data_IF_774406941867
#
_entry.id   IF_774406941867
#
_cell.length_a   1.000
_cell.length_b   1.000
_cell.length_c   1.000
_cell.angle_alpha   90.00
_cell.angle_beta   90.00
_cell.angle_gamma   90.00
#
_symmetry.space_group_name_H-M   'P 1'
#
loop_
_entity.id
_entity.type
_entity.pdbx_description
1 polymer ?
#
# COMPACT_ATOMS: atom_id res chain seq x y z
N UNK A 1 26.81 20.00 1.41
CA UNK A 1 26.86 18.91 1.37
C UNK A 1 26.33 18.25 2.83
N UNK A 2 26.02 19.24 4.47
CA UNK A 2 25.84 18.48 5.29
C UNK A 2 24.24 18.47 5.45
N UNK A 3 23.61 19.04 5.08
CA UNK A 3 21.84 18.94 5.33
C UNK A 3 21.45 17.57 4.22
N UNK A 4 22.10 16.86 2.89
CA UNK A 4 21.82 15.86 2.41
C UNK A 4 21.97 14.47 3.02
N UNK A 5 23.04 14.60 4.17
CA UNK A 5 23.74 13.16 5.02
C UNK A 5 22.63 13.08 6.22
N UNK A 6 22.10 14.36 6.27
CA UNK A 6 21.38 13.91 7.93
C UNK A 6 19.67 13.91 7.47
N UNK A 7 19.43 14.22 6.23
CA UNK A 7 18.33 13.53 5.75
C UNK A 7 17.83 12.38 5.32
N UNK A 8 18.81 11.62 4.60
CA UNK A 8 19.38 9.94 4.54
C UNK A 8 19.14 9.62 5.76
N UNK A 9 20.07 9.67 7.05
CA UNK A 9 19.83 8.89 7.99
C UNK A 9 18.91 9.01 8.83
N UNK A 10 18.15 10.21 8.87
CA UNK A 10 16.56 10.41 9.50
C UNK A 10 15.64 9.33 8.91
N UNK A 11 15.60 9.31 7.25
CA UNK A 11 14.90 8.24 6.76
C UNK A 11 15.29 7.14 7.10
N UNK A 12 16.71 6.74 6.88
CA UNK A 12 17.15 5.13 7.70
C UNK A 12 16.59 4.62 8.94
N UNK A 13 17.00 6.14 9.40
CA UNK A 13 16.28 5.72 11.24
C UNK A 13 14.59 5.75 11.26
N UNK A 14 13.88 5.97 10.23
CA UNK A 14 12.54 6.43 10.51
C UNK A 14 11.63 4.82 9.01
N UNK A 15 12.70 3.87 8.99
CA UNK A 15 12.35 2.87 8.26
C UNK A 15 13.14 1.68 8.75
N UNK A 16 12.81 0.48 7.73
CA UNK A 16 12.90 -1.10 7.93
C UNK A 16 13.96 -0.83 6.85
N UNK A 17 15.31 -0.21 6.50
CA UNK A 17 16.21 0.02 5.69
C UNK A 17 17.32 1.07 6.31
N UNK A 18 18.47 0.08 6.08
CA UNK A 18 19.40 0.94 6.35
C UNK A 18 20.08 1.53 5.24
N UNK A 19 21.24 2.77 5.84
CA UNK A 19 21.62 3.53 4.89
C UNK A 19 22.41 3.05 3.57
N UNK A 20 22.86 2.37 2.86
CA UNK A 20 22.96 1.65 1.75
C UNK A 20 21.70 1.03 1.03
N UNK A 21 20.89 0.28 1.56
CA UNK A 21 19.42 0.28 0.94
C UNK A 21 18.91 1.46 0.92
N UNK A 22 18.85 2.69 1.79
CA UNK A 22 18.24 3.30 1.26
C UNK A 22 18.99 4.63 -0.07
N UNK A 23 20.28 4.68 0.25
CA UNK A 23 21.00 4.90 -0.65
C UNK A 23 20.53 4.10 -2.23
N UNK A 24 20.36 2.59 -2.36
CA UNK A 24 19.62 1.99 -3.35
C UNK A 24 18.33 2.57 -3.85
N UNK A 25 17.37 2.54 -2.88
CA UNK A 25 16.20 3.71 -3.10
C UNK A 25 16.09 4.65 -3.52
N UNK A 26 17.33 5.54 -3.39
CA UNK A 26 17.20 6.73 -3.63
C UNK A 26 17.77 7.03 -5.43
N UNK A 27 18.55 6.05 -5.86
CA UNK A 27 19.07 5.75 -7.20
C UNK A 27 17.98 5.06 -7.80
N UNK A 28 17.07 4.49 -7.29
CA UNK A 28 15.93 3.67 -8.23
C UNK A 28 14.81 5.21 -8.42
N UNK A 29 14.34 5.77 -7.42
CA UNK A 29 13.78 6.76 -7.32
C UNK A 29 14.09 7.94 -8.24
N UNK A 30 15.34 8.19 -8.47
CA UNK A 30 15.45 9.42 -9.44
C UNK A 30 15.54 8.60 -10.52
N UNK A 31 15.74 7.41 -11.06
CA UNK A 31 15.23 6.70 -12.10
C UNK A 31 13.64 6.70 -13.01
N UNK A 32 12.73 6.83 -11.76
CA UNK A 32 11.63 7.10 -12.23
C UNK A 32 10.99 8.44 -12.15
N UNK A 33 11.75 9.32 -11.56
CA UNK A 33 11.90 10.64 -11.60
C UNK A 33 12.20 11.09 -12.92
N UNK A 34 11.25 11.17 -14.02
CA UNK A 34 11.66 11.86 -15.19
C UNK A 34 12.20 12.56 -16.02
N UNK A 35 11.18 13.97 -15.07
CA UNK A 35 11.12 15.19 -15.40
C UNK A 35 12.33 15.83 -14.41
N UNK A 36 12.91 14.92 -13.19
CA UNK A 36 13.54 15.52 -12.02
C UNK A 36 12.92 16.41 -10.98
N UNK A 37 11.61 16.79 -11.15
CA UNK A 37 10.70 17.16 -9.77
C UNK A 37 10.96 17.18 -8.51
N UNK A 38 11.89 16.06 -8.23
CA UNK A 38 11.66 15.25 -6.95
C UNK A 38 10.99 15.02 -6.27
N UNK A 39 9.64 14.77 -6.70
CA UNK A 39 8.60 13.79 -6.56
C UNK A 39 8.16 12.25 -8.20
N UNK A 40 7.39 11.37 -7.28
CA UNK A 40 7.28 10.45 -8.59
C UNK A 40 5.19 10.82 -9.06
N UNK A 41 5.27 11.24 -9.94
CA UNK A 41 3.88 11.52 -10.45
C UNK A 41 3.07 10.28 -10.85
N UNK A 42 1.76 10.05 -10.86
CA UNK A 42 1.04 8.67 -11.11
C UNK A 42 1.77 8.23 -12.86
N UNK A 43 1.85 9.19 -13.42
CA UNK A 43 2.07 8.78 -14.80
C UNK A 43 3.59 8.21 -15.13
N UNK A 44 4.27 8.56 -14.27
CA UNK A 44 5.85 7.93 -13.99
C UNK A 44 5.86 7.14 -13.21
N UNK A 45 4.95 6.84 -12.45
CA UNK A 45 4.99 5.28 -12.16
C UNK A 45 4.16 4.24 -12.83
N UNK A 46 2.84 4.63 -13.17
CA UNK A 46 2.61 3.60 -14.24
C UNK A 46 3.46 3.52 -16.05
N UNK A 47 4.62 4.40 -16.32
CA UNK A 47 5.20 4.10 -16.84
C UNK A 47 6.14 2.86 -16.81
N UNK A 48 6.01 2.52 -15.52
CA UNK A 48 6.86 1.11 -15.15
C UNK A 48 5.86 -0.12 -15.79
N UNK A 49 6.34 -0.80 -17.04
CA UNK A 49 5.21 -1.92 -17.34
C UNK A 49 5.04 -2.63 -16.27
N UNK A 50 5.63 -3.11 -15.79
CA UNK A 50 5.29 -4.25 -14.26
C UNK A 50 4.22 -3.52 -13.50
N UNK A 51 3.81 -2.27 -13.53
CA UNK A 51 3.18 -1.55 -12.46
C UNK A 51 2.00 -0.93 -13.52
N UNK A 52 2.00 -1.04 -14.85
CA UNK A 52 0.98 -0.30 -15.87
C UNK A 52 -0.20 -1.43 -15.61
N UNK A 53 0.43 -2.92 -15.45
CA UNK A 53 -0.54 -3.66 -15.79
C UNK A 53 -1.31 -4.41 -14.48
N UNK A 54 -0.90 -3.61 -13.28
CA UNK A 54 -1.33 -4.56 -11.95
C UNK A 54 -2.44 -3.61 -11.76
N UNK A 55 -3.78 -4.06 -11.71
CA UNK A 55 -4.78 -3.59 -11.08
C UNK A 55 -5.33 -3.38 -9.95
N UNK A 56 -4.08 -3.08 -8.98
CA UNK A 56 -4.00 -2.77 -7.65
C UNK A 56 -2.88 -1.61 -7.59
N UNK A 57 -2.65 -0.74 -8.85
CA UNK A 57 -0.82 -0.07 -9.00
C UNK A 57 -1.58 1.11 -8.50
N UNK A 58 -2.71 1.78 -9.18
CA UNK A 58 -3.62 3.00 -8.32
C UNK A 58 -3.61 3.07 -7.24
N UNK A 59 -3.91 1.68 -6.00
CA UNK A 59 -4.12 1.56 -4.98
C UNK A 59 -2.53 1.87 -4.04
N UNK A 60 -1.68 1.19 -4.58
CA UNK A 60 -0.46 1.48 -4.06
C UNK A 60 0.23 2.58 -4.45
N UNK A 61 -0.14 3.67 -5.53
CA UNK A 61 0.42 5.04 -5.48
C UNK A 61 -0.31 5.81 -4.32
N UNK A 62 -1.17 5.48 -4.50
CA UNK A 62 -2.17 6.42 -2.96
C UNK A 62 -2.02 6.04 -1.74
N UNK A 63 -1.40 4.66 -1.75
CA UNK A 63 -0.85 4.19 -0.43
C UNK A 63 0.49 4.86 -0.28
N UNK A 64 1.38 5.49 -0.91
CA UNK A 64 2.59 5.61 -0.43
C UNK A 64 2.40 7.43 -0.56
N UNK A 65 1.15 7.88 -1.37
CA UNK A 65 1.23 9.73 -1.10
C UNK A 65 0.48 9.51 0.07
N UNK A 66 1.11 9.98 0.97
CA UNK A 66 0.31 9.81 1.99
C UNK A 66 0.22 10.94 2.88
N UNK A 67 0.57 12.25 2.30
CA UNK A 67 -0.04 13.59 2.39
C UNK A 67 -1.10 14.00 1.56
N UNK A 68 -1.42 13.05 0.53
CA UNK A 68 -2.65 13.35 -0.61
C UNK A 68 -2.14 14.32 -1.53
N UNK A 69 -1.07 14.68 -2.09
CA UNK A 69 -0.52 16.03 -2.50
C UNK A 69 -0.52 15.70 -4.23
N UNK A 70 -0.61 13.68 -4.55
CA UNK A 70 -0.94 13.55 -5.89
C UNK A 70 0.44 13.55 -6.28
N UNK A 71 1.32 13.27 -5.95
CA UNK A 71 2.57 12.79 -5.97
C UNK A 71 3.69 12.06 -5.34
N UNK A 72 4.16 11.27 -5.51
CA UNK A 72 5.23 10.31 -4.24
C UNK A 72 6.32 11.31 -3.78
N UNK A 73 6.80 11.38 -2.38
CA UNK A 73 8.42 12.35 -2.89
C UNK A 73 8.99 11.24 -2.38
N UNK A 74 10.43 11.62 -2.03
CA UNK A 74 11.37 10.13 -1.53
C UNK A 74 11.14 9.71 -0.35
N UNK A 75 10.65 10.31 0.68
CA UNK A 75 10.23 10.04 2.32
C UNK A 75 9.20 8.91 2.12
N UNK A 76 8.07 9.59 1.26
CA UNK A 76 7.34 8.63 1.11
C UNK A 76 7.34 7.52 0.26
N UNK A 77 8.08 7.32 -0.63
CA UNK A 77 8.44 5.94 -1.05
C UNK A 77 9.44 5.13 -0.71
N UNK A 78 10.07 5.57 0.33
CA UNK A 78 10.66 4.72 1.58
C UNK A 78 9.98 4.28 2.70
N UNK A 79 8.96 5.22 2.91
CA UNK A 79 8.01 4.38 4.19
C UNK A 79 6.78 3.42 3.46
N UNK A 80 6.59 3.71 2.25
CA UNK A 80 5.65 3.07 1.70
C UNK A 80 6.14 1.62 1.32
N UNK A 81 7.74 1.62 1.09
CA UNK A 81 8.83 0.05 0.85
C UNK A 81 8.83 -0.39 1.96
N UNK A 82 8.98 0.35 3.03
CA UNK A 82 9.60 -0.05 4.68
C UNK A 82 8.61 -0.88 4.83
N UNK A 83 7.12 -0.88 4.72
CA UNK A 83 6.43 -2.47 4.47
C UNK A 83 6.62 -3.88 4.39
N UNK A 84 7.26 -3.61 3.53
CA UNK A 84 7.53 -4.88 2.15
C UNK A 84 8.88 -5.07 2.76
N UNK A 85 10.03 -4.49 3.64
CA UNK A 85 11.14 -5.06 4.00
C UNK A 85 10.61 -6.13 4.88
N UNK A 86 11.56 -7.20 4.88
CA UNK A 86 12.20 -8.29 5.57
C UNK A 86 12.09 -8.33 7.15
N UNK A 87 12.65 -7.17 7.49
CA UNK A 87 13.03 -6.55 8.44
C UNK A 87 11.76 -5.68 9.31
N UNK A 88 10.82 -5.85 8.81
CA UNK A 88 9.40 -5.27 9.04
C UNK A 88 8.40 -5.63 9.56
N UNK A 89 7.64 -5.58 10.63
CA UNK A 89 7.11 -6.32 11.84
C UNK A 89 5.16 -6.85 11.26
N UNK A 90 4.56 -7.60 11.53
CA UNK A 90 3.29 -8.52 11.19
C UNK A 90 2.30 -7.23 11.44
N UNK A 91 2.35 -6.22 12.09
CA UNK A 91 1.38 -5.40 12.33
C UNK A 91 1.49 -4.29 11.41
N UNK A 92 2.91 -3.69 10.53
CA UNK A 92 3.27 -2.85 9.74
C UNK A 92 2.36 -3.75 8.24
N UNK A 93 2.82 -4.82 8.23
CA UNK A 93 2.17 -5.59 6.94
C UNK A 93 0.78 -5.60 6.83
N UNK A 94 0.21 -5.68 7.76
CA UNK A 94 -1.29 -5.72 7.95
C UNK A 94 -2.01 -4.33 7.81
N UNK A 95 -1.40 -3.43 8.23
CA UNK A 95 -1.90 -1.81 8.41
C UNK A 95 -1.87 -1.83 6.98
N UNK A 96 -0.57 -1.92 6.22
CA UNK A 96 -0.59 -2.05 4.79
C UNK A 96 -1.43 -2.62 3.94
N UNK A 97 -1.93 -3.91 4.19
CA UNK A 97 -3.07 -4.69 3.56
C UNK A 97 -4.09 -4.05 3.65
N UNK A 98 -4.58 -3.72 4.81
CA UNK A 98 -5.77 -2.94 5.01
C UNK A 98 -5.95 -1.90 4.21
N UNK A 99 -4.80 -1.07 4.53
CA UNK A 99 -4.99 0.47 3.62
C UNK A 99 -5.11 0.31 1.76
N UNK A 100 -4.83 -1.11 1.36
CA UNK A 100 -4.72 -1.30 0.09
C UNK A 100 -6.99 -1.21 0.19
N UNK A 101 -7.50 -1.81 0.87
CA UNK A 101 -9.09 -1.64 0.86
C UNK A 101 -9.47 -0.34 1.32
N UNK A 102 -9.29 -0.03 2.28
CA UNK A 102 -9.42 1.32 2.97
C UNK A 102 -9.30 3.08 1.63
N UNK A 103 -10.15 3.06 1.31
CA UNK A 103 -9.89 3.98 -0.19
C UNK A 103 -9.92 5.29 0.16
N UNK A 104 -10.36 6.19 1.48
CA UNK A 104 -11.01 7.68 2.44
C UNK A 104 -10.19 7.55 2.91
N UNK A 105 -9.29 6.53 3.73
CA UNK A 105 -8.59 6.53 5.07
C UNK A 105 -9.17 6.78 6.26
N UNK A 106 -10.54 6.60 6.30
CA UNK A 106 -11.47 7.25 7.58
C UNK A 106 -10.91 5.79 8.73
N UNK A 107 -9.88 4.93 8.29
CA UNK A 107 -9.65 3.52 9.39
C UNK A 107 -10.79 2.48 9.46
N UNK A 108 -11.65 2.17 8.28
CA UNK A 108 -12.55 1.55 8.41
C UNK A 108 -12.73 0.95 6.68
N UNK A 109 -12.97 -0.28 6.61
CA UNK A 109 -13.58 -0.90 5.20
C UNK A 109 -15.16 -0.93 4.73
N UNK A 110 -15.48 -0.16 4.12
CA UNK A 110 -16.77 -0.15 3.79
C UNK A 110 -17.25 -0.81 2.86
N UNK A 111 -18.56 -1.20 3.03
CA UNK A 111 -19.06 -2.07 1.71
C UNK A 111 -18.56 -1.39 0.71
N UNK A 112 -18.70 -0.26 0.16
CA UNK A 112 -18.72 -0.01 -1.42
C UNK A 112 -16.85 -0.06 -1.85
N UNK A 113 -15.87 0.43 -1.14
CA UNK A 113 -14.48 0.53 -1.13
C UNK A 113 -14.34 -1.32 -0.99
N UNK A 114 -14.83 -2.42 -0.45
CA UNK A 114 -14.40 -3.45 -0.84
C UNK A 114 -15.07 -3.94 -1.77
N UNK A 115 -15.78 -3.63 -2.19
CA UNK A 115 -16.88 -3.86 -3.39
C UNK A 115 -15.60 -3.22 -4.60
N UNK A 116 -15.23 -2.10 -4.90
CA UNK A 116 -13.93 -1.47 -5.70
C UNK A 116 -12.89 -2.28 -5.93
N UNK A 117 -12.40 -2.50 -4.57
CA UNK A 117 -10.89 -3.11 -4.34
C UNK A 117 -11.26 -4.50 -5.23
N UNK A 118 -11.95 -5.59 -4.63
CA UNK A 118 -11.86 -6.67 -5.58
C UNK A 118 -12.81 -6.76 -7.08
N UNK A 119 -13.43 -5.69 -7.15
CA UNK A 119 -13.49 -5.58 -8.69
C UNK A 119 -12.46 -4.84 -9.38
N UNK A 120 -11.69 -4.56 -8.81
CA UNK A 120 -10.00 -4.07 -9.56
C UNK A 120 -9.77 -5.47 -10.03
N UNK A 121 -9.72 -6.43 -8.96
CA UNK A 121 -8.73 -7.70 -8.76
C UNK A 121 -9.34 -8.91 -9.72
N UNK A 122 -10.83 -9.06 -9.71
CA UNK A 122 -11.73 -9.94 -10.54
C UNK A 122 -12.00 -9.60 -11.97
N UNK A 123 -12.03 -8.47 -11.81
CA UNK A 123 -12.63 -7.45 -13.96
C UNK A 123 -13.94 -8.49 -14.30
N UNK A 124 -14.27 -8.71 -14.62
CA UNK A 124 -15.31 -9.20 -15.24
C UNK A 124 -15.09 -10.76 -15.50
N UNK A 125 -15.06 -11.70 -14.26
CA UNK A 125 -14.97 -12.67 -13.95
C UNK A 125 -16.64 -13.19 -13.44
N UNK A 126 -16.91 -11.69 -12.35
CA UNK A 126 -17.71 -11.90 -11.86
C UNK A 126 -18.33 -10.81 -12.08
N UNK A 127 -20.05 -11.42 -12.16
CA UNK A 127 -21.12 -10.06 -12.37
C UNK A 127 -21.14 -9.48 -10.95
N UNK A 128 -21.80 -8.11 -11.15
CA UNK A 128 -21.28 -7.21 -9.86
C UNK A 128 -22.09 -7.63 -9.16
N UNK A 129 -23.74 -8.69 -9.45
CA UNK A 129 -24.54 -8.54 -8.56
C UNK A 129 -23.79 -10.32 -7.36
N UNK A 130 -23.03 -11.35 -8.30
CA UNK A 130 -22.32 -11.95 -7.69
C UNK A 130 -21.33 -11.55 -6.54
N UNK A 131 -20.60 -10.38 -7.29
CA UNK A 131 -19.51 -9.96 -6.21
C UNK A 131 -20.17 -8.78 -5.33
N UNK A 132 -21.12 -8.39 -5.29
CA UNK A 132 -21.56 -7.75 -4.48
C UNK A 132 -22.64 -8.91 -3.38
N UNK A 133 -23.02 -9.78 -3.29
CA UNK A 133 -23.11 -10.86 -2.44
C UNK A 133 -21.98 -11.86 -1.36
N UNK A 134 -20.92 -11.54 -2.45
CA UNK A 134 -19.49 -11.92 -1.60
C UNK A 134 -19.34 -10.54 -0.74
N UNK A 135 -19.41 -9.27 -0.94
CA UNK A 135 -18.56 -8.21 -0.13
C UNK A 135 -19.67 -8.24 1.16
N UNK A 136 -21.36 -8.32 0.80
CA UNK A 136 -22.03 -8.69 1.65
C UNK A 136 -22.11 -9.64 2.54
N UNK A 137 -21.37 -10.48 2.50
CA UNK A 137 -21.40 -11.91 3.35
C UNK A 137 -20.13 -11.48 4.26
N UNK A 138 -18.94 -11.00 3.61
CA UNK A 138 -17.99 -11.09 4.14
C UNK A 138 -18.09 -10.10 5.26
N UNK A 139 -18.35 -8.90 5.04
CA UNK A 139 -18.96 -7.58 5.94
C UNK A 139 -19.73 -8.32 7.08
N UNK A 140 -20.71 -8.72 6.74
CA UNK A 140 -21.65 -9.86 7.72
C UNK A 140 -20.70 -10.64 8.69
N UNK A 141 -19.95 -11.42 7.99
CA UNK A 141 -19.06 -12.41 9.18
C UNK A 141 -18.08 -11.30 9.83
N UNK A 142 -17.59 -10.15 9.61
CA UNK A 142 -16.24 -9.46 9.78
C UNK A 142 -16.80 -8.35 10.88
N UNK A 143 -17.92 -7.76 10.73
CA UNK A 143 -18.47 -7.04 11.20
C UNK A 143 -19.12 -7.52 13.20
N UNK A 144 -18.04 -7.34 14.13
CA UNK A 144 -18.31 -8.18 15.20
C UNK A 144 -19.48 -6.58 15.73
N UNK A 145 -19.56 -5.34 15.74
CA UNK A 145 -19.81 -4.60 16.52
C UNK A 145 -20.81 -3.57 15.97
N UNK A 146 -21.30 -4.72 14.35
CA UNK A 146 -22.53 -4.11 13.88
C UNK A 146 -22.83 -3.15 13.74
N UNK A 147 -21.56 -1.98 13.47
CA UNK A 147 -21.61 -0.80 12.50
C UNK A 147 -21.76 -0.83 10.74
N UNK A 148 -21.67 -1.72 10.27
CA UNK A 148 -21.47 -2.17 8.83
C UNK A 148 -20.28 -1.90 7.83
N UNK A 149 -19.09 -1.90 8.54
CA UNK A 149 -17.60 -2.12 8.18
C UNK A 149 -17.19 -2.69 9.14
N UNK A 150 -15.95 -2.52 8.31
CA UNK A 150 -14.45 -3.35 8.96
C UNK A 150 -13.81 -2.63 9.18
N UNK A 151 -13.12 -2.86 11.02
CA UNK A 151 -12.25 -2.20 11.18
C UNK A 151 -10.91 -3.16 11.13
N UNK A 152 -9.65 -1.99 11.49
CA UNK A 152 -9.14 -2.65 11.16
C UNK A 152 -8.60 -4.15 12.21
N UNK A 153 -9.22 -3.82 13.50
CA UNK A 153 -9.44 -4.96 14.67
C UNK A 153 -10.18 -5.97 14.36
N UNK A 154 -11.11 -6.02 13.47
CA UNK A 154 -12.29 -7.06 12.58
C UNK A 154 -11.40 -7.88 11.49
N UNK A 155 -11.08 -6.71 10.53
CA UNK A 155 -9.51 -7.49 9.75
C UNK A 155 -8.73 -8.19 10.04
N UNK A 156 -7.85 -7.60 10.86
CA UNK A 156 -7.09 -8.53 11.24
C UNK A 156 -7.62 -9.98 12.20
N UNK A 157 -8.68 -10.29 12.42
CA UNK A 157 -9.37 -11.28 13.24
C UNK A 157 -9.64 -12.13 12.15
N UNK A 158 -10.48 -11.43 10.93
CA UNK A 158 -10.82 -12.65 9.68
C UNK A 158 -9.17 -12.65 9.06
N UNK A 159 -8.18 -12.36 8.84
CA UNK A 159 -6.91 -12.90 8.16
C UNK A 159 -6.36 -13.51 9.16
N UNK A 160 -6.53 -14.07 10.81
CA UNK A 160 -5.39 -14.40 11.16
C UNK A 160 -4.76 -15.93 10.48
N UNK A 161 -5.53 -16.56 9.97
CA UNK A 161 -5.26 -17.68 9.74
C UNK A 161 -4.76 -17.75 8.11
N UNK A 162 -4.43 -16.30 7.64
CA UNK A 162 -3.41 -16.39 6.43
C UNK A 162 -2.12 -15.64 6.58
N UNK A 163 -1.37 -16.18 5.63
CA UNK A 163 0.00 -15.56 5.74
C UNK A 163 0.39 -14.59 4.83
N UNK A 164 -0.20 -12.91 5.64
CA UNK A 164 0.17 -12.10 5.30
C UNK A 164 1.40 -11.58 5.24
N UNK A 165 2.36 -12.03 6.03
CA UNK A 165 3.65 -11.90 6.15
C UNK A 165 4.64 -12.23 5.03
N UNK A 166 4.17 -13.34 4.83
CA UNK A 166 4.72 -14.21 3.68
C UNK A 166 4.56 -13.12 2.17
N UNK A 167 3.54 -12.83 2.53
CA UNK A 167 2.67 -12.06 0.64
C UNK A 167 3.46 -10.70 0.80
N UNK A 168 3.79 -9.70 1.77
CA UNK A 168 3.70 -8.51 2.11
C UNK A 168 5.51 -8.44 2.50
N UNK A 169 6.02 -9.36 1.81
CA UNK A 169 7.79 -9.61 2.19
C UNK A 169 8.14 -9.45 0.45
N UNK A 170 9.14 -8.64 0.50
CA UNK A 170 10.21 -8.31 -0.70
C UNK A 170 11.45 -8.65 -0.48
N UNK A 171 12.47 -10.08 -0.69
CA UNK A 171 13.49 -10.33 -0.26
C UNK A 171 14.62 -9.42 -0.50
N UNK A 172 14.52 -8.38 -1.62
CA UNK A 172 15.70 -7.47 -1.99
C UNK A 172 15.36 -6.05 -2.58
N UNK A 173 16.04 -5.26 -1.47
CA UNK A 173 15.88 -3.75 -2.03
C UNK A 173 16.93 -3.15 -2.70
#
# INVERSE_FOLDING_TARGET
MGNQTSLLENIASGSNFDREEVDRLRKRFMKLDKDNSGTIERDEFLAIPQISSNPLATRMIAIFDEDGGGSVDFQEFVSGLSAFSSKGNKEEKLRFAFRVYDIDRDGYISNGELFIVLKMMVGSNLKDQQLQQIVDKTIMEADLDRDGKISFEEFTKMVESTDITMSMTLDQF
#
